data_IF_555654689054
#
_entry.id   IF_555654689054
#
_cell.length_a   1.000
_cell.length_b   1.000
_cell.length_c   1.000
_cell.angle_alpha   90.00
_cell.angle_beta   90.00
_cell.angle_gamma   90.00
#
_symmetry.space_group_name_H-M   'P 1'
#
loop_
_entity.id
_entity.type
_entity.pdbx_description
1 polymer ?
#
# COMPACT_ATOMS: atom_id res chain seq x y z
N UNK A 1 31.11 19.57 34.59
CA UNK A 1 30.05 18.24 33.96
C UNK A 1 29.17 18.71 33.27
N UNK A 2 29.34 18.02 31.96
CA UNK A 2 28.14 18.84 30.79
C UNK A 2 27.20 17.45 30.86
N UNK A 3 25.66 17.00 31.52
CA UNK A 3 24.96 16.22 30.97
C UNK A 3 24.42 16.83 29.04
N UNK A 4 25.23 15.58 28.62
CA UNK A 4 24.62 15.65 27.26
C UNK A 4 23.13 15.19 27.02
N UNK A 5 22.13 15.64 27.41
CA UNK A 5 20.95 15.37 26.74
C UNK A 5 20.71 14.72 25.66
N UNK A 6 20.72 13.53 25.51
CA UNK A 6 19.86 12.85 24.70
C UNK A 6 18.80 12.81 24.19
N UNK A 7 18.38 13.99 23.24
CA UNK A 7 17.26 13.44 22.30
C UNK A 7 17.21 12.17 21.16
N UNK A 8 16.47 11.53 22.20
CA UNK A 8 16.38 10.16 21.28
C UNK A 8 14.96 10.78 20.26
N UNK A 9 15.40 11.56 19.10
CA UNK A 9 14.25 11.63 17.82
C UNK A 9 14.01 10.11 17.68
N UNK A 10 12.97 9.59 18.31
CA UNK A 10 12.92 8.32 17.40
C UNK A 10 12.09 8.84 15.71
N UNK A 11 12.98 9.21 14.68
CA UNK A 11 12.71 8.80 13.69
C UNK A 11 12.21 8.06 12.95
N UNK A 12 11.07 7.72 13.03
CA UNK A 12 9.90 6.61 12.83
C UNK A 12 10.50 6.45 10.98
N UNK A 13 10.51 5.33 11.48
CA UNK A 13 10.95 4.07 9.56
C UNK A 13 10.20 4.28 8.68
N UNK A 14 10.32 4.57 7.98
CA UNK A 14 9.62 5.01 6.84
C UNK A 14 9.10 4.05 6.31
N UNK A 15 7.62 4.46 5.88
CA UNK A 15 6.51 3.02 4.99
C UNK A 15 7.52 2.82 3.90
N UNK A 16 8.01 1.69 3.99
CA UNK A 16 8.39 0.68 2.56
C UNK A 16 7.40 -0.59 2.00
N UNK A 17 7.73 -0.94 0.97
CA UNK A 17 7.35 -2.24 0.39
C UNK A 17 8.11 -3.23 1.01
N UNK A 18 8.06 -4.56 1.36
CA UNK A 18 8.21 -5.78 1.30
C UNK A 18 8.01 -6.74 0.46
N UNK A 19 8.25 -8.00 0.87
CA UNK A 19 8.04 -9.31 0.08
C UNK A 19 7.33 -8.73 -1.50
N UNK A 20 7.95 -8.18 -2.34
CA UNK A 20 7.39 -7.63 -3.42
C UNK A 20 7.98 -9.13 -4.55
N UNK A 21 7.04 -10.02 -4.46
CA UNK A 21 7.03 -10.59 -5.66
C UNK A 21 6.56 -11.23 -6.42
N UNK A 22 6.56 -12.15 -7.59
CA UNK A 22 5.26 -12.07 -8.25
C UNK A 22 5.41 -13.94 -8.83
N UNK A 23 4.32 -14.20 -8.91
CA UNK A 23 4.47 -16.16 -9.44
C UNK A 23 3.86 -16.40 -10.55
N UNK A 24 3.34 -16.87 -11.18
CA UNK A 24 2.89 -17.82 -12.07
C UNK A 24 1.32 -18.33 -11.49
N UNK A 25 0.40 -18.26 -12.34
CA UNK A 25 -0.86 -19.44 -11.93
C UNK A 25 -0.89 -19.86 -13.41
N UNK A 26 -2.17 -20.36 -13.57
CA UNK A 26 -2.49 -21.11 -14.31
C UNK A 26 -2.21 -20.24 -16.17
N UNK A 27 -3.14 -18.95 -15.82
CA UNK A 27 -3.39 -18.09 -16.62
C UNK A 27 -2.87 -17.10 -16.45
N UNK A 28 -2.66 -16.36 -15.04
CA UNK A 28 -2.31 -15.24 -14.42
C UNK A 28 -0.88 -15.04 -14.19
N UNK A 29 -0.19 -13.57 -14.11
CA UNK A 29 0.54 -13.44 -13.29
C UNK A 29 0.01 -12.50 -11.85
N UNK A 30 0.56 -12.93 -10.96
CA UNK A 30 0.06 -12.92 -9.97
C UNK A 30 0.69 -11.62 -8.89
N UNK A 31 0.65 -10.79 -8.32
CA UNK A 31 1.44 -10.11 -7.35
C UNK A 31 1.27 -10.18 -6.16
N UNK A 32 2.23 -9.99 -5.24
CA UNK A 32 2.41 -10.03 -3.65
C UNK A 32 3.17 -8.94 -3.39
N UNK A 33 2.65 -8.10 -2.25
CA UNK A 33 3.44 -7.50 -1.76
C UNK A 33 3.53 -6.86 -0.42
N UNK A 34 3.61 -6.59 0.84
CA UNK A 34 3.55 -5.76 1.99
C UNK A 34 3.56 -4.72 2.16
N UNK A 35 2.91 -4.01 2.93
CA UNK A 35 3.38 -2.02 3.01
C UNK A 35 3.90 -2.44 4.55
N UNK A 36 5.17 -2.04 5.07
CA UNK A 36 5.53 -1.71 6.23
C UNK A 36 5.92 -0.66 6.78
N UNK A 37 5.53 -0.24 7.94
CA UNK A 37 6.17 0.58 8.89
C UNK A 37 5.22 1.85 8.60
N UNK A 38 3.84 1.59 8.17
CA UNK A 38 2.91 2.58 8.18
C UNK A 38 2.39 3.25 9.06
N UNK A 39 2.06 2.43 9.95
CA UNK A 39 1.00 2.78 10.95
C UNK A 39 1.31 3.63 12.36
N UNK A 40 0.89 4.53 13.07
CA UNK A 40 1.18 5.09 14.35
C UNK A 40 0.05 5.37 14.80
N UNK A 41 0.25 5.90 16.20
CA UNK A 41 -0.19 6.20 17.43
C UNK A 41 -1.65 7.34 16.60
N UNK A 42 -1.38 8.12 16.12
CA UNK A 42 -1.79 8.96 15.27
C UNK A 42 -2.94 8.48 14.29
N UNK A 43 -2.63 7.63 13.87
CA UNK A 43 -3.50 6.95 12.76
C UNK A 43 -4.55 6.52 13.26
N UNK A 44 -4.27 5.44 14.64
CA UNK A 44 -5.17 4.54 15.15
C UNK A 44 -5.77 5.50 16.07
N UNK A 45 -5.87 6.75 16.34
CA UNK A 45 -6.16 7.56 17.08
C UNK A 45 -7.59 8.31 15.76
N UNK A 46 -6.79 8.90 14.54
CA UNK A 46 -8.10 9.05 13.73
C UNK A 46 -9.47 7.72 13.43
N UNK A 47 -8.65 7.23 13.17
CA UNK A 47 -9.59 5.87 13.11
C UNK A 47 -10.56 5.51 14.35
N UNK A 48 -10.01 5.64 15.56
CA UNK A 48 -11.09 5.48 16.57
C UNK A 48 -11.68 6.86 16.77
N UNK A 49 -11.60 8.01 16.16
CA UNK A 49 -12.20 9.38 15.86
C UNK A 49 -13.26 9.44 14.96
N UNK A 50 -13.44 7.95 13.84
CA UNK A 50 -14.33 8.30 12.53
C UNK A 50 -13.57 8.52 11.38
N UNK A 51 -12.07 8.86 11.43
CA UNK A 51 -11.24 9.75 9.75
C UNK A 51 -11.06 8.07 9.16
N UNK A 52 -11.36 7.54 8.27
CA UNK A 52 -11.09 6.54 7.44
C UNK A 52 -9.45 7.10 7.07
N UNK A 53 -8.61 5.61 6.71
CA UNK A 53 -7.54 5.67 6.57
C UNK A 53 -7.66 4.75 5.05
N UNK A 54 -7.07 5.67 4.42
CA UNK A 54 -7.35 5.12 2.71
C UNK A 54 -5.83 5.48 2.07
N UNK A 55 -5.35 3.58 2.09
CA UNK A 55 -4.16 3.33 0.82
C UNK A 55 -4.36 3.73 -0.54
N UNK A 56 -3.46 3.96 -1.63
CA UNK A 56 -3.74 4.09 -2.88
C UNK A 56 -2.47 3.31 -3.46
N UNK A 57 -2.62 2.25 -4.23
CA UNK A 57 -1.23 0.98 -4.51
C UNK A 57 -1.60 1.57 -6.39
N UNK A 58 -0.16 1.92 -6.88
CA UNK A 58 -0.02 1.90 -8.07
C UNK A 58 0.95 0.98 -8.54
N UNK A 59 0.01 0.09 -9.62
CA UNK A 59 1.25 -0.66 -10.05
C UNK A 59 1.58 -0.93 -11.76
N UNK A 60 2.58 -0.92 -12.26
CA UNK A 60 2.88 -0.34 -13.34
C UNK A 60 4.02 -1.47 -14.12
N UNK A 61 3.20 -1.87 -15.45
CA UNK A 61 4.13 -3.01 -15.55
C UNK A 61 4.60 -2.36 -17.02
N UNK A 62 6.04 -2.72 -16.90
CA UNK A 62 7.16 -2.27 -18.36
C UNK A 62 7.54 -3.12 -18.86
N UNK A 63 7.17 -3.00 -20.33
CA UNK A 63 7.72 -3.93 -21.32
C UNK A 63 9.40 -3.34 -21.89
N UNK A 64 10.32 -3.73 -21.80
CA UNK A 64 12.19 -3.94 -22.21
C UNK A 64 11.93 -3.66 -23.33
N UNK A 65 12.80 -2.32 -23.93
CA UNK A 65 13.03 -1.80 -25.09
C UNK A 65 14.70 -1.99 -25.65
N UNK A 66 15.17 -2.55 -26.35
CA UNK A 66 16.70 -2.32 -26.73
C UNK A 66 16.67 -1.18 -26.78
N UNK A 67 17.77 0.06 -26.74
CA UNK A 67 17.56 1.42 -27.27
C UNK A 67 16.79 2.64 -27.33
N UNK A 68 15.85 2.03 -26.52
CA UNK A 68 14.26 3.04 -26.62
C UNK A 68 14.23 2.92 -24.62
N UNK A 69 13.20 4.24 -24.76
CA UNK A 69 12.71 3.89 -22.89
C UNK A 69 11.64 2.84 -23.26
N UNK A 70 11.27 2.42 -21.68
CA UNK A 70 10.53 1.06 -22.10
C UNK A 70 8.87 1.59 -21.97
N UNK A 71 8.11 0.82 -22.46
CA UNK A 71 7.16 0.43 -22.78
C UNK A 71 6.30 0.22 -21.66
N UNK A 72 5.72 1.42 -21.19
CA UNK A 72 4.16 1.15 -20.13
C UNK A 72 3.39 0.28 -21.01
N UNK A 73 3.07 -1.28 -20.11
CA UNK A 73 2.23 -1.99 -20.96
C UNK A 73 0.36 -2.10 -20.37
N UNK A 74 0.83 -1.87 -19.08
CA UNK A 74 -0.62 -1.68 -18.07
C UNK A 74 -0.08 -1.03 -17.02
N UNK A 75 -1.20 -0.72 -15.95
CA UNK A 75 -1.34 0.82 -14.88
C UNK A 75 -2.93 0.11 -14.72
N UNK A 76 -2.49 -0.53 -13.16
CA UNK A 76 -3.04 0.08 -12.12
C UNK A 76 -3.06 0.72 -10.88
N UNK A 77 -4.59 1.16 -10.81
CA UNK A 77 -4.68 1.73 -9.41
C UNK A 77 -5.67 1.24 -8.80
N UNK A 78 -5.89 0.92 -7.31
CA UNK A 78 -6.81 0.35 -6.14
C UNK A 78 -6.16 0.91 -5.06
N UNK A 79 -7.58 0.40 -3.86
CA UNK A 79 -7.39 1.17 -2.65
C UNK A 79 -7.96 -0.01 -1.42
N UNK A 80 -7.11 0.39 -0.65
CA UNK A 80 -7.95 -0.15 0.58
C UNK A 80 -8.07 0.89 1.71
N UNK A 81 -9.18 0.51 2.60
CA UNK A 81 -9.90 1.55 2.83
C UNK A 81 -10.12 0.77 4.39
N UNK A 82 -9.62 1.45 5.11
CA UNK A 82 -10.28 1.18 7.09
C UNK A 82 -10.84 2.29 7.54
N UNK A 83 -11.78 1.84 8.26
CA UNK A 83 -12.90 2.45 9.02
C UNK A 83 -12.74 1.65 10.70
N UNK A 84 -13.25 2.09 11.39
CA UNK A 84 -13.80 1.91 12.80
C UNK A 84 -15.28 1.76 13.24
N UNK A 85 -16.06 0.90 13.41
CA UNK A 85 -17.56 0.84 13.80
C UNK A 85 -17.63 0.85 15.53
N UNK A 86 -17.31 1.94 15.96
CA UNK A 86 -17.68 1.99 17.38
C UNK A 86 -18.79 1.09 18.02
N UNK A 87 -19.93 0.81 17.21
CA UNK A 87 -20.81 0.58 18.09
C UNK A 87 -20.61 -0.63 18.28
N UNK A 88 -19.92 -1.63 17.45
CA UNK A 88 -19.71 -3.21 16.98
C UNK A 88 -18.09 -3.01 17.66
N UNK A 89 -17.02 -2.51 17.62
CA UNK A 89 -15.75 -2.10 18.47
C UNK A 89 -15.23 -3.14 17.34
N UNK A 90 -15.06 -2.95 15.81
CA UNK A 90 -14.74 -3.57 14.72
C UNK A 90 -13.94 -3.06 14.00
N UNK A 91 -12.76 -3.23 13.28
CA UNK A 91 -12.61 -2.82 12.06
C UNK A 91 -13.27 -3.35 10.76
N UNK A 92 -13.65 -2.51 9.90
CA UNK A 92 -13.95 -3.03 8.81
C UNK A 92 -12.95 -2.22 7.93
N UNK A 93 -12.24 -3.16 7.05
CA UNK A 93 -11.50 -3.31 5.93
C UNK A 93 -12.08 -3.56 4.41
N UNK A 94 -11.85 -2.45 3.08
CA UNK A 94 -12.58 -2.33 2.10
C UNK A 94 -11.30 -2.72 1.19
N UNK A 95 -11.02 -3.93 0.69
CA UNK A 95 -10.30 -3.85 -0.36
C UNK A 95 -10.57 -3.95 -1.77
N UNK A 96 -10.55 -2.98 -2.86
CA UNK A 96 -11.16 -2.85 -3.77
C UNK A 96 -10.70 -3.42 -5.06
N UNK A 97 -9.29 -4.04 -5.11
CA UNK A 97 -8.73 -5.15 -6.25
C UNK A 97 -9.40 -6.30 -5.91
N UNK A 98 -10.19 -6.93 -4.46
CA UNK A 98 -10.87 -8.00 -4.57
C UNK A 98 -12.09 -8.21 -4.53
N UNK A 99 -12.79 -6.74 -4.20
CA UNK A 99 -14.55 -6.23 -4.19
C UNK A 99 -14.85 -6.91 -2.72
N UNK A 100 -14.00 -7.04 -2.19
CA UNK A 100 -14.52 -7.81 -0.65
C UNK A 100 -14.43 -6.90 0.33
N UNK A 101 -14.95 -6.91 1.80
CA UNK A 101 -15.37 -6.19 3.38
C UNK A 101 -14.90 -6.85 4.51
N UNK A 102 -13.88 -6.59 4.77
CA UNK A 102 -13.63 -7.84 6.08
C UNK A 102 -14.23 -6.69 7.09
N UNK A 103 -14.43 -7.29 8.51
CA UNK A 103 -14.62 -7.14 9.91
C UNK A 103 -13.52 -8.10 10.81
N UNK A 104 -13.28 -7.06 11.89
CA UNK A 104 -12.34 -7.58 12.30
C UNK A 104 -12.05 -7.01 14.10
N UNK A 105 -12.07 -7.37 15.25
CA UNK A 105 -11.65 -6.79 16.42
C UNK A 105 -10.56 -6.51 16.48
N UNK A 106 -10.02 -7.40 16.07
CA UNK A 106 -8.33 -7.08 16.05
C UNK A 106 -7.22 -6.18 14.88
N UNK A 107 -6.95 -4.84 15.77
CA UNK A 107 -6.53 -3.97 15.50
C UNK A 107 -5.20 -4.72 14.14
N UNK A 108 -4.12 -5.59 14.71
CA UNK A 108 -3.06 -5.89 14.14
C UNK A 108 -3.83 -6.96 12.71
N UNK A 109 -5.06 -7.53 12.73
CA UNK A 109 -5.48 -8.01 11.57
C UNK A 109 -5.93 -6.98 10.57
N UNK A 110 -6.40 -5.81 11.02
CA UNK A 110 -7.39 -4.73 10.59
C UNK A 110 -5.85 -4.29 9.68
N UNK A 111 -4.68 -4.06 9.77
CA UNK A 111 -3.71 -3.43 9.67
C UNK A 111 -3.12 -4.52 8.45
N UNK A 112 -3.20 -5.98 9.03
CA UNK A 112 -2.59 -6.95 8.07
C UNK A 112 -3.34 -6.83 6.39
N UNK A 113 -4.80 -6.41 6.97
CA UNK A 113 -5.73 -6.40 5.74
C UNK A 113 -5.28 -5.15 4.90
N UNK A 114 -5.03 -4.42 5.28
CA UNK A 114 -4.52 -2.59 5.00
C UNK A 114 -3.53 -2.84 3.78
N UNK A 115 -2.19 -3.84 4.46
CA UNK A 115 -1.04 -3.41 3.90
C UNK A 115 -0.72 -4.76 2.82
N UNK A 116 -1.40 -5.50 2.86
CA UNK A 116 -1.04 -7.17 2.31
C UNK A 116 -1.77 -6.63 0.94
N UNK A 117 -1.34 -7.09 -0.29
CA UNK A 117 -1.48 -7.66 -1.55
C UNK A 117 -1.65 -8.82 -1.68
N UNK A 118 -2.43 -9.98 -1.77
CA UNK A 118 -2.13 -11.42 -1.61
C UNK A 118 -2.93 -12.11 -3.18
N UNK A 119 -2.27 -11.94 -4.32
CA UNK A 119 -2.23 -12.55 -5.20
C UNK A 119 -2.98 -11.71 -6.53
N UNK A 120 -3.25 -10.66 -6.07
CA UNK A 120 -3.29 -9.42 -7.69
C UNK A 120 -3.00 -9.89 -8.61
N UNK A 121 -3.96 -9.97 -9.65
CA UNK A 121 -3.84 -10.62 -10.94
C UNK A 121 -3.28 -8.91 -11.93
N UNK A 122 -2.05 -9.30 -12.28
CA UNK A 122 -1.29 -7.69 -12.78
C UNK A 122 -1.95 -7.95 -14.43
N UNK A 123 -1.92 -9.25 -15.37
CA UNK A 123 -2.70 -9.67 -16.22
C UNK A 123 -2.66 -11.11 -16.64
N UNK A 124 -2.85 -11.54 -18.24
CA UNK A 124 -2.73 -12.72 -18.01
C UNK A 124 -1.59 -13.06 -19.06
N UNK A 125 -1.13 -14.73 -18.79
CA UNK A 125 -0.12 -14.99 -19.23
C UNK A 125 0.09 -14.73 -20.83
N UNK A 126 -1.07 -15.41 -21.20
CA UNK A 126 -0.99 -14.66 -22.80
C UNK A 126 -0.94 -13.61 -24.10
N UNK A 127 -0.97 -12.47 -23.03
CA UNK A 127 -0.90 -10.73 -22.89
C UNK A 127 0.79 -11.10 -22.74
N UNK A 128 1.80 -11.35 -22.74
CA UNK A 128 3.48 -11.65 -22.47
C UNK A 128 4.06 -12.18 -23.78
N UNK A 129 4.90 -11.34 -24.27
CA UNK A 129 5.21 -11.76 -25.09
C UNK A 129 6.73 -12.58 -24.62
N UNK A 130 7.23 -13.56 -24.44
CA UNK A 130 8.03 -14.94 -23.94
C UNK A 130 9.43 -14.61 -24.31
N UNK A 131 9.57 -13.52 -25.50
CA UNK A 131 11.36 -13.22 -26.07
C UNK A 131 11.29 -11.08 -25.60
N UNK A 132 10.23 -10.82 -24.36
CA UNK A 132 10.36 -9.57 -23.84
C UNK A 132 10.74 -9.55 -22.57
N UNK A 133 11.52 -9.22 -22.03
CA UNK A 133 11.98 -8.98 -20.33
C UNK A 133 11.06 -7.94 -19.86
N UNK A 134 10.04 -8.20 -18.61
CA UNK A 134 9.43 -7.12 -18.28
C UNK A 134 9.93 -6.97 -16.56
N UNK A 135 8.95 -5.19 -16.49
CA UNK A 135 10.13 -4.94 -14.85
C UNK A 135 8.37 -4.09 -14.72
N UNK A 136 7.98 -5.18 -13.68
CA UNK A 136 6.74 -4.40 -12.47
C UNK A 136 7.16 -3.85 -11.50
N UNK A 137 6.28 -2.24 -11.38
CA UNK A 137 6.53 -1.36 -10.44
C UNK A 137 5.15 -0.63 -9.74
N UNK A 138 5.72 -1.22 -8.36
CA UNK A 138 5.26 -1.24 -6.96
C UNK A 138 4.96 -0.24 -6.25
N UNK A 139 4.24 1.17 -6.19
CA UNK A 139 4.25 2.15 -5.10
C UNK A 139 2.82 2.09 -4.04
N UNK A 140 3.05 2.35 -3.33
CA UNK A 140 1.63 2.73 -2.20
C UNK A 140 1.87 4.31 -1.48
N UNK A 141 0.69 5.15 -1.29
CA UNK A 141 0.89 6.13 -1.01
C UNK A 141 -0.29 6.10 0.32
N UNK A 142 -0.78 7.16 1.46
CA UNK A 142 -1.49 7.53 1.82
C UNK A 142 -2.81 8.19 1.13
N UNK A 143 -3.36 8.25 1.18
CA UNK A 143 -4.57 8.84 0.39
C UNK A 143 -4.42 10.82 1.44
N UNK A 144 -4.03 11.61 0.41
CA UNK A 144 -4.41 12.78 1.08
C UNK A 144 -6.31 13.10 0.99
N UNK A 145 -6.85 12.46 1.94
CA UNK A 145 -7.89 13.56 2.20
C UNK A 145 -8.13 15.12 2.43
N UNK A 146 -8.45 15.62 1.47
CA UNK A 146 -8.75 17.25 1.87
C UNK A 146 -10.38 16.84 3.13
N UNK A 147 -9.65 17.32 4.21
CA UNK A 147 -10.87 17.10 5.51
C UNK A 147 -12.06 17.74 4.97
N UNK A 148 -13.48 17.33 4.75
CA UNK A 148 -14.97 18.15 4.65
C UNK A 148 -14.49 19.53 6.01
N UNK A 149 -14.56 20.38 4.95
CA UNK A 149 -14.91 21.65 6.06
C UNK A 149 -14.91 21.77 7.48
N UNK A 150 -15.98 20.91 7.68
CA UNK A 150 -17.36 20.57 8.61
C UNK A 150 -16.72 20.17 10.21
N UNK A 151 -15.51 19.41 9.73
CA UNK A 151 -14.62 18.89 11.13
C UNK A 151 -13.93 20.24 11.90
N UNK A 152 -14.33 20.73 12.36
CA UNK A 152 -13.59 21.56 13.67
C UNK A 152 -13.46 20.21 15.05
N UNK A 153 -12.56 19.68 14.84
CA UNK A 153 -11.91 18.64 15.07
C UNK A 153 -10.44 19.23 15.86
N UNK A 154 -10.22 20.35 16.90
CA UNK A 154 -8.95 20.22 17.62
C UNK A 154 -7.64 18.85 17.73
N UNK A 155 -7.54 18.40 16.86
CA UNK A 155 -6.72 17.12 16.77
C UNK A 155 -4.96 18.09 16.90
N UNK A 156 -4.76 17.75 17.62
CA UNK A 156 -3.07 18.65 17.26
C UNK A 156 -2.32 17.19 16.82
N UNK A 157 -2.70 17.32 15.70
CA UNK A 157 -1.71 16.12 14.11
C UNK A 157 -0.16 17.09 14.35
N UNK A 158 0.47 16.87 15.06
CA UNK A 158 2.12 17.36 15.15
C UNK A 158 2.68 17.31 13.65
N UNK A 159 2.10 16.13 12.56
CA UNK A 159 2.43 15.93 11.58
C UNK A 159 1.59 16.11 10.64
N UNK A 160 1.24 16.33 9.20
CA UNK A 160 -0.09 16.14 8.11
C UNK A 160 0.52 14.62 7.74
N UNK A 161 0.13 13.77 7.80
CA UNK A 161 0.36 12.04 7.82
C UNK A 161 0.01 12.21 6.31
N UNK A 162 1.46 11.78 5.32
CA UNK A 162 2.01 11.89 4.44
C UNK A 162 2.53 10.84 3.87
N UNK A 163 2.52 9.67 4.27
CA UNK A 163 4.07 8.75 3.89
C UNK A 163 3.13 8.23 2.35
N UNK A 164 4.28 7.98 1.83
CA UNK A 164 4.26 7.53 0.17
C UNK A 164 5.60 6.66 -0.13
N UNK A 165 5.83 5.74 -0.60
CA UNK A 165 6.98 4.50 -0.56
C UNK A 165 7.44 5.04 -1.64
N UNK A 166 8.72 4.34 -1.61
CA UNK A 166 9.66 4.67 -2.86
C UNK A 166 8.92 3.49 -3.83
N UNK A 167 9.91 3.89 -5.08
CA UNK A 167 8.80 2.53 -6.12
C UNK A 167 10.00 1.68 -6.13
N UNK A 168 8.95 0.40 -5.92
CA UNK A 168 9.70 -0.81 -5.94
C UNK A 168 9.58 -1.57 -7.02
N UNK A 169 10.58 -2.07 -7.83
CA UNK A 169 10.86 -2.50 -9.26
C UNK A 169 10.94 -4.03 -8.82
N UNK A 170 10.29 -5.04 -9.36
CA UNK A 170 10.93 -6.54 -9.82
C UNK A 170 10.98 -6.78 -11.13
N UNK A 171 12.18 -7.13 -12.02
CA UNK A 171 12.18 -7.72 -12.99
C UNK A 171 11.74 -9.24 -13.32
N UNK A 172 10.59 -9.64 -14.13
CA UNK A 172 10.45 -10.79 -14.60
C UNK A 172 11.23 -11.68 -15.38
N UNK A 173 11.58 -12.58 -15.04
CA UNK A 173 12.31 -13.12 -16.03
C UNK A 173 11.82 -14.83 -16.47
N UNK A 174 10.67 -14.42 -17.44
CA UNK A 174 10.11 -15.66 -17.70
C UNK A 174 10.98 -16.62 -18.55
N UNK A 175 11.12 -17.64 -17.38
CA UNK A 175 11.79 -19.01 -18.19
C UNK A 175 10.86 -19.68 -18.76
N UNK A 176 11.02 -19.82 -20.29
CA UNK A 176 9.93 -20.87 -20.93
C UNK A 176 10.19 -22.22 -20.10
#
# INVERSE_FOLDING_TARGET
>A
MASFFHVRSSFGQEASISDFTVSNSENHLLMYLTVSNWFTEDMEAAIHNGIPITFVFNINLFAKRPNWPDKKVNEHEFNHIMEYDSLKKEYLVHRNERGDSKATASLEEAQKLMSEINGFRVLALDELDPQTSYTLRAKAKLARKTLPLYFHYLIPFSSPWNFETKWHELTLQLVL
#
